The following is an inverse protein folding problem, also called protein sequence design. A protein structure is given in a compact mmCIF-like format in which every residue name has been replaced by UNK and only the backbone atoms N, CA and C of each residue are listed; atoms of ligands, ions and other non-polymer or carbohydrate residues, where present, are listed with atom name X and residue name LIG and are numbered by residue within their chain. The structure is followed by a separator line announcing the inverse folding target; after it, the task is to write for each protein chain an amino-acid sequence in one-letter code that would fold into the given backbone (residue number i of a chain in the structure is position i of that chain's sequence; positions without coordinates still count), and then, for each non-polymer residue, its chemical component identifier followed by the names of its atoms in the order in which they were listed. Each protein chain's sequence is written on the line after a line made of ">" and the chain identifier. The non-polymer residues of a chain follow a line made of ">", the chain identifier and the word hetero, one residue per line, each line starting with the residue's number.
data_IF_389698989797
#
_entry.id   IF_389698989797
#
_cell.length_a   1.000
_cell.length_b   1.000
_cell.length_c   1.000
_cell.angle_alpha   90.00
_cell.angle_beta   90.00
_cell.angle_gamma   90.00
#
_symmetry.space_group_name_H-M   'P 1'
#
loop_
_entity.id
_entity.type
_entity.pdbx_description
1 polymer ?
#
# COMPACT_ATOMS: atom_id res chain seq x y z
N UNK A 1 74.77 -13.37 15.42
CA UNK A 1 75.09 -14.53 15.54
C UNK A 1 74.15 -15.08 14.55
N UNK A 2 73.89 -14.94 13.30
CA UNK A 2 73.82 -15.51 12.00
C UNK A 2 72.37 -15.97 11.63
N UNK A 3 72.62 -15.16 10.66
CA UNK A 3 71.60 -14.58 9.52
C UNK A 3 70.81 -16.39 8.84
N UNK A 4 69.94 -15.99 8.44
CA UNK A 4 69.32 -17.32 6.87
C UNK A 4 68.21 -16.12 6.56
N UNK A 5 68.19 -15.84 5.24
CA UNK A 5 66.80 -15.74 4.67
C UNK A 5 67.13 -16.54 3.67
N UNK A 6 65.73 -16.76 3.27
CA UNK A 6 64.96 -17.55 2.17
C UNK A 6 63.44 -17.05 1.75
N UNK A 7 63.02 -16.73 0.91
CA UNK A 7 63.18 -16.67 -0.27
C UNK A 7 61.82 -16.91 -1.13
N UNK A 8 61.19 -15.99 -1.37
CA UNK A 8 60.60 -16.30 -2.80
C UNK A 8 58.71 -16.68 -3.09
N UNK A 9 58.25 -15.46 -3.39
CA UNK A 9 56.94 -14.94 -4.30
C UNK A 9 55.90 -16.70 -4.30
N UNK A 10 54.81 -15.53 -4.51
CA UNK A 10 53.93 -14.61 -5.29
C UNK A 10 52.50 -14.53 -5.16
N UNK A 11 52.35 -13.13 -6.00
CA UNK A 11 50.89 -12.64 -5.34
C UNK A 11 49.65 -13.43 -5.66
N UNK A 12 48.69 -13.31 -5.42
CA UNK A 12 46.99 -13.51 -5.68
C UNK A 12 46.41 -12.59 -5.00
N UNK A 13 46.47 -11.32 -5.90
CA UNK A 13 45.19 -10.72 -5.54
C UNK A 13 43.71 -11.17 -5.85
N UNK A 14 43.38 -10.86 -4.97
CA UNK A 14 41.49 -11.03 -4.63
C UNK A 14 40.90 -9.83 -4.89
N UNK A 15 40.59 -9.90 -6.31
CA UNK A 15 39.07 -8.78 -6.56
C UNK A 15 37.91 -9.08 -5.61
N UNK A 16 37.91 -7.84 -4.84
CA UNK A 16 36.48 -8.07 -4.37
C UNK A 16 35.67 -7.91 -5.64
N UNK A 17 34.65 -8.75 -5.43
CA UNK A 17 33.37 -8.02 -6.33
C UNK A 17 32.49 -7.59 -5.63
N UNK A 18 32.01 -6.74 -6.13
CA UNK A 18 30.98 -5.75 -5.90
C UNK A 18 29.38 -5.91 -5.45
N UNK A 19 29.15 -5.44 -4.47
CA UNK A 19 27.93 -5.82 -3.72
C UNK A 19 26.72 -5.94 -4.71
N UNK A 20 26.07 -6.84 -4.74
CA UNK A 20 24.52 -6.75 -5.47
C UNK A 20 23.36 -6.10 -5.24
N UNK A 21 23.57 -4.89 -5.71
CA UNK A 21 22.43 -3.78 -5.69
C UNK A 21 21.47 -4.64 -6.05
N UNK A 22 20.50 -4.86 -4.55
CA UNK A 22 19.02 -5.19 -4.96
C UNK A 22 18.30 -3.88 -5.57
N UNK A 23 18.06 -3.79 -6.51
CA UNK A 23 16.90 -2.92 -7.18
C UNK A 23 15.84 -3.45 -6.63
N UNK A 24 14.74 -2.39 -5.66
CA UNK A 24 13.03 -2.83 -5.47
C UNK A 24 12.86 -2.83 -6.96
N UNK A 25 12.81 -3.74 -7.70
CA UNK A 25 12.01 -3.74 -9.21
C UNK A 25 10.57 -3.87 -8.37
N UNK A 26 9.93 -2.38 -9.07
CA UNK A 26 8.55 -3.02 -9.50
C UNK A 26 7.70 -3.96 -9.83
N UNK A 27 7.04 -4.92 -9.74
CA UNK A 27 6.44 -5.98 -10.23
C UNK A 27 5.87 -5.58 -11.88
N UNK A 28 6.74 -6.35 -12.82
CA UNK A 28 6.04 -5.90 -13.98
C UNK A 28 5.16 -6.34 -14.53
N UNK A 29 4.52 -5.20 -14.88
CA UNK A 29 2.74 -5.22 -15.21
C UNK A 29 2.47 -6.59 -16.34
N UNK A 30 1.20 -7.46 -16.36
CA UNK A 30 0.72 -8.08 -16.93
C UNK A 30 0.53 -7.35 -18.06
N UNK A 31 1.03 -8.54 -19.68
CA UNK A 31 0.63 -7.80 -21.09
C UNK A 31 -1.02 -7.94 -20.85
N UNK A 32 -1.64 -6.71 -21.19
CA UNK A 32 -3.20 -7.07 -21.16
C UNK A 32 -3.73 -7.94 -22.51
N UNK A 33 -2.97 -8.66 -23.49
CA UNK A 33 -3.07 -9.04 -24.64
C UNK A 33 -3.21 -10.87 -24.29
N UNK A 34 -3.15 -11.30 -23.07
CA UNK A 34 -3.22 -12.53 -22.92
C UNK A 34 -4.50 -13.46 -21.96
N UNK A 35 -5.35 -12.41 -21.70
CA UNK A 35 -6.47 -12.35 -20.70
C UNK A 35 -7.43 -12.30 -22.48
N UNK A 36 -7.52 -13.91 -22.98
CA UNK A 36 -9.05 -13.40 -23.74
C UNK A 36 -10.08 -13.66 -22.52
N UNK A 37 -10.29 -13.29 -21.85
CA UNK A 37 -11.78 -13.24 -21.38
C UNK A 37 -12.32 -11.37 -21.34
N UNK A 38 -13.89 -11.71 -21.88
CA UNK A 38 -14.75 -10.69 -22.58
C UNK A 38 -14.58 -9.33 -21.47
N UNK A 39 -13.99 -8.54 -21.57
CA UNK A 39 -13.67 -7.23 -20.72
C UNK A 39 -14.89 -6.20 -21.39
N UNK A 40 -15.91 -5.13 -20.72
CA UNK A 40 -16.45 -4.57 -21.30
C UNK A 40 -16.28 -3.58 -22.53
N UNK A 41 -16.97 -3.49 -23.72
CA UNK A 41 -16.00 -2.66 -24.49
C UNK A 41 -15.92 -1.24 -24.09
N UNK A 42 -14.70 -0.75 -24.68
CA UNK A 42 -14.28 1.01 -23.73
C UNK A 42 -15.00 1.48 -24.04
N UNK A 43 -16.49 1.99 -24.43
CA UNK A 43 -17.28 3.39 -25.00
C UNK A 43 -18.38 3.11 -23.82
N UNK A 44 -18.69 2.36 -22.95
CA UNK A 44 -19.56 2.08 -21.94
C UNK A 44 -18.97 2.62 -20.35
N UNK A 45 -17.33 2.48 -20.72
CA UNK A 45 -17.02 2.26 -19.22
C UNK A 45 -16.63 4.05 -18.61
N UNK A 46 -16.28 4.49 -19.43
CA UNK A 46 -16.33 6.49 -18.89
C UNK A 46 -17.31 6.69 -18.11
N UNK A 47 -18.44 6.90 -18.57
CA UNK A 47 -19.76 7.17 -17.38
C UNK A 47 -19.99 6.99 -16.37
N UNK A 48 -19.60 5.24 -16.64
CA UNK A 48 -19.83 4.00 -15.31
C UNK A 48 -18.81 4.45 -14.26
N UNK A 49 -17.34 4.50 -14.71
CA UNK A 49 -16.16 4.76 -14.06
C UNK A 49 -16.47 6.16 -12.85
N UNK A 50 -16.80 7.14 -13.09
CA UNK A 50 -16.60 8.41 -12.36
C UNK A 50 -18.07 8.22 -11.28
N UNK A 51 -19.24 7.36 -12.19
CA UNK A 51 -20.36 6.89 -10.81
C UNK A 51 -19.97 6.00 -9.78
N UNK A 52 -19.16 5.13 -10.17
CA UNK A 52 -18.79 3.85 -9.80
C UNK A 52 -17.75 4.30 -8.45
N UNK A 53 -17.28 5.40 -8.42
CA UNK A 53 -15.81 5.96 -8.00
C UNK A 53 -16.82 7.10 -7.16
N UNK A 54 -17.34 7.89 -7.28
CA UNK A 54 -18.55 8.43 -6.33
C UNK A 54 -19.29 7.84 -5.35
N UNK A 55 -19.71 6.74 -6.32
CA UNK A 55 -20.59 5.70 -4.73
C UNK A 55 -18.90 5.12 -3.92
N UNK A 56 -18.16 4.78 -4.04
CA UNK A 56 -16.75 4.15 -3.54
C UNK A 56 -16.77 5.18 -2.40
N UNK A 57 -16.46 6.48 -3.05
CA UNK A 57 -15.65 7.60 -2.62
C UNK A 57 -17.13 8.12 -1.29
N UNK A 58 -18.28 7.85 -1.35
CA UNK A 58 -19.66 8.00 -0.33
C UNK A 58 -18.99 7.17 0.26
N UNK A 59 -19.02 6.13 0.62
CA UNK A 59 -19.12 4.90 1.14
C UNK A 59 -18.07 4.82 1.95
N UNK A 60 -16.59 5.38 1.47
CA UNK A 60 -15.42 5.68 2.29
C UNK A 60 -15.52 6.75 3.31
N UNK A 61 -16.25 7.91 2.87
CA UNK A 61 -16.40 8.25 3.95
C UNK A 61 -17.25 7.95 5.18
N UNK A 62 -18.24 7.22 4.81
CA UNK A 62 -18.90 6.48 6.08
C UNK A 62 -18.42 5.66 6.68
N UNK A 63 -17.48 5.18 6.16
CA UNK A 63 -16.25 3.79 7.05
C UNK A 63 -15.52 5.05 7.74
N UNK A 64 -14.91 5.80 7.27
CA UNK A 64 -14.25 6.42 7.96
C UNK A 64 -14.66 7.11 9.39
N UNK A 65 -15.84 7.70 9.42
CA UNK A 65 -16.80 7.72 10.65
C UNK A 65 -17.01 6.84 11.14
N UNK A 66 -17.21 5.63 10.65
CA UNK A 66 -17.71 4.40 11.02
C UNK A 66 -16.62 3.99 12.32
N UNK A 67 -15.15 3.52 11.22
CA UNK A 67 -14.41 3.48 12.13
C UNK A 67 -13.72 4.25 13.38
N UNK A 68 -13.90 5.89 13.32
CA UNK A 68 -13.27 6.91 13.93
C UNK A 68 -14.31 6.09 15.44
N UNK A 69 -15.48 6.28 15.09
CA UNK A 69 -16.55 5.78 16.22
C UNK A 69 -16.28 5.08 17.32
N UNK A 70 -16.02 4.07 17.06
CA UNK A 70 -15.42 2.33 17.74
C UNK A 70 -14.30 1.92 17.71
N UNK A 71 -13.22 2.47 16.80
CA UNK A 71 -11.70 2.04 17.01
C UNK A 71 -11.07 2.72 18.79
N UNK A 72 -10.73 1.43 19.99
CA UNK A 72 -10.33 2.30 20.89
C UNK A 72 -9.09 1.31 21.13
N UNK A 73 -8.23 1.91 21.73
CA UNK A 73 -7.06 1.40 22.52
C UNK A 73 -7.40 -0.45 23.15
N UNK A 74 -6.49 -0.89 23.04
CA UNK A 74 -6.70 -2.51 23.29
C UNK A 74 -7.97 -3.13 22.58
N UNK A 75 -8.48 -2.91 21.96
CA UNK A 75 -8.78 -3.84 20.73
C UNK A 75 -7.87 -4.82 19.65
N UNK A 76 -8.63 -5.66 19.77
CA UNK A 76 -8.03 -6.86 18.43
C UNK A 76 -7.75 -6.14 17.14
N UNK A 77 -6.89 -6.12 16.38
CA UNK A 77 -6.72 -5.47 15.15
C UNK A 77 -7.61 -6.02 14.32
N UNK A 78 -7.16 -7.76 14.66
CA UNK A 78 -8.45 -8.27 13.55
C UNK A 78 -10.19 -8.52 13.93
N UNK A 79 -10.49 -7.87 14.51
CA UNK A 79 -11.78 -7.73 15.01
C UNK A 79 -12.43 -6.10 14.49
N UNK A 80 -11.08 -5.28 14.45
CA UNK A 80 -11.20 -4.10 14.03
C UNK A 80 -11.48 -3.86 12.26
N UNK A 81 -10.58 -4.92 11.54
CA UNK A 81 -10.05 -4.83 9.99
C UNK A 81 -11.58 -5.67 9.73
N UNK A 82 -12.01 -6.76 9.85
CA UNK A 82 -13.30 -7.32 9.79
C UNK A 82 -14.49 -6.94 9.91
N UNK A 83 -14.83 -5.87 11.14
CA UNK A 83 -15.75 -5.06 11.24
C UNK A 83 -15.68 -4.05 9.96
N UNK A 84 -14.60 -3.40 9.47
CA UNK A 84 -14.82 -2.48 8.66
C UNK A 84 -14.68 -3.13 7.43
N UNK A 85 -14.22 -4.29 6.85
CA UNK A 85 -14.64 -4.97 5.76
C UNK A 85 -15.82 -5.20 5.63
N UNK A 86 -16.75 -6.02 7.11
CA UNK A 86 -18.06 -6.22 6.54
C UNK A 86 -18.86 -5.11 6.30
N UNK A 87 -18.68 -3.53 7.02
CA UNK A 87 -19.13 -2.50 6.57
C UNK A 87 -18.84 -2.05 5.53
N UNK A 88 -18.31 -2.27 4.63
CA UNK A 88 -18.14 -1.59 3.31
C UNK A 88 -18.72 -2.65 2.32
N UNK A 89 -19.13 -4.09 2.66
CA UNK A 89 -20.10 -5.05 2.32
C UNK A 89 -21.59 -4.81 2.19
N UNK A 90 -21.73 -4.13 3.61
CA UNK A 90 -22.87 -3.55 4.30
C UNK A 90 -23.69 -2.60 3.45
N UNK A 91 -22.78 -1.41 3.01
CA UNK A 91 -22.96 -0.77 2.29
C UNK A 91 -22.80 -0.70 0.62
N UNK A 92 -22.44 -1.51 0.41
CA UNK A 92 -22.61 -2.25 -1.09
C UNK A 92 -21.82 -1.76 -1.67
N UNK A 93 -20.60 -1.93 -1.18
CA UNK A 93 -18.92 -1.83 -1.99
C UNK A 93 -18.34 -3.01 -1.85
N UNK A 94 -16.93 -3.37 -2.08
CA UNK A 94 -15.86 -4.49 -1.87
C UNK A 94 -14.69 -3.63 -1.34
N UNK A 95 -13.77 -4.07 -0.40
CA UNK A 95 -12.55 -4.05 -0.09
C UNK A 95 -11.93 -4.15 -1.87
N UNK A 96 -11.27 -2.62 -1.99
CA UNK A 96 -10.31 -2.74 -3.09
C UNK A 96 -9.07 -3.33 -2.43
N UNK A 97 -8.60 -3.60 -1.42
CA UNK A 97 -7.35 -4.08 -0.27
C UNK A 97 -7.85 -4.30 1.04
N UNK A 98 -7.01 -5.10 1.87
CA UNK A 98 -7.27 -5.74 2.79
C UNK A 98 -7.06 -4.62 3.87
N UNK A 99 -7.72 -4.31 4.75
CA UNK A 99 -7.57 -3.22 5.93
C UNK A 99 -6.50 -3.19 6.58
N UNK A 100 -5.45 -1.96 6.13
CA UNK A 100 -4.18 -2.14 6.74
C UNK A 100 -4.52 -1.62 8.67
N UNK A 101 -3.64 -2.20 9.24
CA UNK A 101 -3.49 -1.41 10.59
C UNK A 101 -2.15 -1.52 10.91
N UNK A 102 -1.45 -0.61 10.54
CA UNK A 102 -0.36 -0.10 10.81
C UNK A 102 0.04 0.40 12.05
N UNK A 103 1.09 -0.21 13.04
CA UNK A 103 0.96 0.56 14.63
C UNK A 103 2.27 1.18 14.68
N UNK A 104 2.51 2.39 14.93
CA UNK A 104 4.16 3.30 15.00
C UNK A 104 4.88 3.10 13.88
N UNK A 105 5.88 2.80 14.19
CA UNK A 105 6.90 2.79 13.34
C UNK A 105 6.81 1.90 12.05
N UNK A 106 5.27 0.94 11.61
CA UNK A 106 4.71 0.17 10.63
C UNK A 106 4.29 1.56 9.30
N UNK A 107 4.40 2.09 8.96
CA UNK A 107 4.29 2.95 8.05
C UNK A 107 3.19 2.18 6.87
N UNK A 108 3.29 1.32 6.49
CA UNK A 108 1.82 0.88 5.54
C UNK A 108 1.96 -0.72 5.32
N UNK A 109 1.16 -1.42 4.96
CA UNK A 109 0.97 -2.88 4.63
C UNK A 109 1.27 -4.07 5.45
N UNK A 110 0.23 -3.68 6.71
CA UNK A 110 0.02 -4.39 7.59
C UNK A 110 -1.51 -4.63 8.09
N UNK A 111 -1.80 -5.66 7.55
CA UNK A 111 -3.24 -6.53 7.94
C UNK A 111 -3.01 -7.36 8.57
N UNK A 112 -4.17 -7.75 9.46
CA UNK A 112 -4.08 -8.79 10.64
C UNK A 112 -4.01 -10.49 10.13
N UNK A 113 -3.52 -11.48 10.41
CA UNK A 113 -3.90 -12.40 9.97
C UNK A 113 -5.30 -13.36 10.34
N UNK A 114 -5.53 -14.28 10.31
CA UNK A 114 -6.85 -14.83 10.54
C UNK A 114 -6.20 -15.64 12.27
N UNK A 115 -5.27 -15.39 12.81
CA UNK A 115 -4.99 -15.68 14.11
C UNK A 115 -4.23 -14.83 15.17
N UNK A 116 -4.06 -13.25 14.28
CA UNK A 116 -3.41 -12.36 15.20
C UNK A 116 -3.89 -12.03 16.83
N UNK A 117 -3.38 -11.88 17.02
CA UNK A 117 -3.20 -11.23 18.68
C UNK A 117 -2.95 -10.18 19.00
N UNK A 118 -2.35 -9.05 17.87
CA UNK A 118 -2.39 -7.64 18.41
C UNK A 118 -3.21 -6.88 18.64
N UNK A 119 -3.54 -5.74 19.61
CA UNK A 119 -4.15 -5.09 20.02
C UNK A 119 -3.90 -3.23 19.33
N UNK A 120 -4.99 -2.78 19.23
CA UNK A 120 -4.38 -1.09 18.19
C UNK A 120 -4.21 -0.89 19.85
N UNK A 121 -2.98 0.10 19.49
CA UNK A 121 -1.84 1.15 20.56
C UNK A 121 -1.12 1.58 19.81
N UNK A 122 -0.58 2.87 20.23
CA UNK A 122 0.32 3.37 20.15
C UNK A 122 -0.34 4.26 19.11
N UNK A 123 0.57 4.96 17.75
CA UNK A 123 -0.34 5.68 16.81
C UNK A 123 -0.67 4.71 15.85
N UNK A 124 -1.93 4.52 15.66
CA UNK A 124 -2.47 3.68 14.30
C UNK A 124 -2.93 4.31 13.29
N UNK A 125 -2.74 3.95 12.39
CA UNK A 125 -2.83 3.73 11.01
C UNK A 125 -3.43 3.25 10.19
N UNK A 126 -5.45 3.86 10.19
CA UNK A 126 -6.18 2.54 9.57
C UNK A 126 -6.18 3.65 7.82
N UNK A 127 -5.83 2.43 7.19
CA UNK A 127 -5.50 2.30 5.92
C UNK A 127 -6.61 1.32 5.33
N UNK A 128 -7.65 2.13 4.20
CA UNK A 128 -8.31 1.35 3.41
C UNK A 128 -9.08 1.19 2.15
N UNK A 129 -9.29 0.64 1.34
CA UNK A 129 -9.82 1.01 0.01
C UNK A 129 -11.24 0.59 0.10
N UNK A 130 -11.90 0.83 -0.95
CA UNK A 130 -13.14 0.49 -0.78
C UNK A 130 -13.45 0.79 -2.75
N UNK A 131 -14.04 -0.45 -3.50
CA UNK A 131 -13.95 -0.53 -4.80
C UNK A 131 -15.67 -0.55 -5.41
N UNK A 132 -15.65 0.13 -6.44
CA UNK A 132 -17.68 -0.33 -6.75
C UNK A 132 -17.27 -0.65 -8.49
N UNK A 133 -17.45 -1.86 -8.90
CA UNK A 133 -16.97 -2.20 -9.85
C UNK A 133 -15.67 -2.02 -10.68
N UNK A 134 -14.42 -2.11 -10.20
CA UNK A 134 -13.58 -1.96 -10.08
C UNK A 134 -12.56 -0.63 -9.64
N UNK A 135 -14.03 0.26 -9.44
CA UNK A 135 -13.16 1.51 -9.30
C UNK A 135 -13.02 2.00 -8.08
N UNK A 136 -11.62 2.09 -7.70
CA UNK A 136 -11.53 2.42 -5.52
C UNK A 136 -11.57 3.95 -5.46
N UNK A 137 -11.50 4.23 -4.38
CA UNK A 137 -11.54 5.17 -3.29
C UNK A 137 -10.77 4.64 -2.11
N UNK A 138 -9.49 4.89 -2.58
CA UNK A 138 -8.55 4.91 -1.17
C UNK A 138 -8.17 6.11 -0.18
N UNK A 139 -8.17 5.78 0.85
CA UNK A 139 -8.06 6.58 1.98
C UNK A 139 -7.48 5.44 2.67
N UNK A 140 -6.82 6.89 4.09
CA UNK A 140 -6.42 6.56 5.44
C UNK A 140 -6.21 7.66 6.22
N UNK A 141 -6.13 7.45 7.77
CA UNK A 141 -6.56 8.35 8.84
C UNK A 141 -5.59 7.69 9.73
N UNK A 142 -5.06 8.57 10.63
CA UNK A 142 -3.78 8.02 11.86
C UNK A 142 -5.09 8.21 12.90
N UNK A 143 -4.82 7.38 13.93
CA UNK A 143 -5.60 7.44 15.28
C UNK A 143 -4.27 7.84 16.31
N UNK A 144 -4.37 8.45 17.44
CA UNK A 144 -3.74 8.72 18.71
C UNK A 144 -4.73 8.06 19.80
N UNK A 145 -4.27 6.59 20.10
CA UNK A 145 -4.51 6.40 21.38
C UNK A 145 -3.40 6.27 22.29
N UNK A 146 -2.42 7.05 22.70
CA UNK A 146 -1.71 7.17 23.92
C UNK A 146 -2.16 8.43 24.62
N UNK A 147 -2.66 9.59 23.85
CA UNK A 147 -3.06 10.75 24.30
C UNK A 147 -1.95 12.01 23.99
N UNK A 148 -0.30 11.33 23.41
CA UNK A 148 0.55 11.89 23.42
C UNK A 148 0.44 12.95 22.33
N UNK A 149 1.04 14.39 22.77
CA UNK A 149 0.80 15.72 22.54
C UNK A 149 1.95 15.39 20.96
N UNK A 150 2.87 14.45 20.72
CA UNK A 150 3.66 14.42 19.77
C UNK A 150 3.34 13.53 18.62
N UNK A 151 2.38 12.35 19.33
CA UNK A 151 1.65 12.24 17.94
C UNK A 151 0.29 12.73 17.63
N UNK A 152 -0.84 13.48 18.06
CA UNK A 152 -1.34 14.77 17.50
C UNK A 152 -1.02 15.67 16.64
N UNK A 153 0.36 16.15 17.04
CA UNK A 153 1.53 17.04 15.58
C UNK A 153 1.99 16.46 14.96
N UNK A 154 1.76 15.10 15.33
CA UNK A 154 2.39 14.27 13.80
C UNK A 154 0.97 14.17 12.89
N UNK A 155 -0.04 13.69 13.30
CA UNK A 155 -1.05 13.19 12.42
C UNK A 155 -1.28 14.93 12.25
N UNK A 156 -1.36 15.73 12.96
CA UNK A 156 -1.77 16.99 11.98
C UNK A 156 -1.25 17.46 10.95
N UNK A 157 0.05 17.29 11.22
CA UNK A 157 1.07 17.33 9.97
C UNK A 157 0.79 16.64 8.50
N UNK A 158 0.29 15.45 8.64
CA UNK A 158 0.30 14.78 7.51
C UNK A 158 -1.38 15.29 6.98
N UNK A 159 -2.46 15.95 7.65
CA UNK A 159 -3.29 15.81 7.64
C UNK A 159 -3.73 17.04 6.96
N UNK A 160 -2.97 18.32 7.51
CA UNK A 160 -2.93 19.71 7.09
C UNK A 160 -1.49 19.15 5.29
N UNK A 161 -0.70 18.71 5.27
CA UNK A 161 -0.07 18.24 4.05
C UNK A 161 -1.17 17.78 3.00
N UNK A 162 -2.13 16.92 3.54
CA UNK A 162 -2.77 16.14 2.48
C UNK A 162 -4.40 17.69 1.80
N UNK A 163 -4.35 18.50 3.24
CA UNK A 163 -5.50 19.44 2.79
C UNK A 163 -4.46 20.50 1.76
N UNK A 164 -3.34 20.78 1.87
CA UNK A 164 -3.02 21.82 1.23
C UNK A 164 -2.59 20.95 0.24
N UNK A 165 -2.14 20.00 -0.39
CA UNK A 165 -1.80 19.67 -1.33
C UNK A 165 -3.21 19.53 -2.06
N UNK A 166 -4.13 18.84 -1.73
CA UNK A 166 -5.50 18.69 -2.58
C UNK A 166 -6.09 19.70 -2.38
N UNK A 167 -5.57 21.22 -2.09
CA UNK A 167 -6.35 22.55 -3.46
C UNK A 167 -5.87 23.02 -4.41
N UNK A 168 -4.28 22.44 -4.55
CA UNK A 168 -3.76 23.15 -5.50
C UNK A 168 -3.40 21.22 -6.20
N UNK A 169 -3.71 20.26 -6.29
CA UNK A 169 -4.13 18.69 -7.12
C UNK A 169 -5.56 19.23 -8.81
N UNK A 170 -4.87 20.24 -9.41
CA UNK A 170 -5.65 20.27 -10.66
C UNK A 170 -4.23 20.01 -11.49
N UNK A 171 -4.89 20.44 -12.98
CA UNK A 171 -4.00 20.43 -14.51
C UNK A 171 -3.14 21.38 -15.10
N UNK A 172 -2.95 22.55 -13.27
CA UNK A 172 -1.94 23.66 -13.78
C UNK A 172 -0.51 23.63 -12.92
N UNK A 173 -0.87 22.51 -12.30
CA UNK A 173 0.09 21.62 -11.50
C UNK A 173 1.05 20.48 -11.75
N UNK A 174 2.31 20.63 -11.62
CA UNK A 174 3.09 19.61 -11.98
C UNK A 174 3.08 18.23 -10.44
N UNK A 175 3.36 17.60 -10.41
CA UNK A 175 3.85 16.35 -9.59
C UNK A 175 4.68 16.78 -8.94
N UNK A 176 5.70 17.60 -9.20
CA UNK A 176 6.75 18.00 -8.16
C UNK A 176 6.33 18.84 -7.32
N UNK A 177 5.24 20.11 -7.99
CA UNK A 177 4.89 20.83 -6.95
C UNK A 177 3.72 20.45 -5.30
N UNK A 178 3.25 19.20 -6.20
CA UNK A 178 2.51 18.59 -5.60
C UNK A 178 3.07 17.67 -4.27
N UNK A 179 4.39 17.10 -4.66
CA UNK A 179 5.28 16.87 -3.56
C UNK A 179 5.91 18.14 -2.88
N UNK A 180 6.12 18.97 -3.19
CA UNK A 180 7.17 20.28 -2.54
C UNK A 180 6.14 20.49 -1.49
N UNK A 181 5.02 21.12 -1.88
CA UNK A 181 3.65 21.43 -1.16
C UNK A 181 3.59 20.64 0.31
N UNK A 182 3.61 19.31 0.15
CA UNK A 182 3.62 17.98 0.82
C UNK A 182 5.05 18.15 2.07
N UNK A 183 6.04 18.57 1.24
CA UNK A 183 7.39 18.00 2.19
C UNK A 183 7.32 19.57 3.07
N UNK A 184 7.20 20.59 2.09
CA UNK A 184 7.15 22.36 2.74
C UNK A 184 5.96 22.23 4.51
N UNK A 185 5.23 21.64 3.61
CA UNK A 185 4.02 21.43 4.94
C UNK A 185 4.53 20.56 6.01
N UNK A 186 4.89 19.53 5.96
CA UNK A 186 5.39 18.72 6.79
C UNK A 186 6.57 19.02 7.33
N UNK A 187 7.77 19.83 7.15
CA UNK A 187 8.97 20.29 7.74
C UNK A 187 8.57 21.20 8.33
N UNK A 188 7.14 22.28 8.13
CA UNK A 188 7.09 23.32 8.87
C UNK A 188 6.46 23.22 10.59
N UNK A 189 6.34 21.69 10.19
CA UNK A 189 5.98 20.80 11.61
C UNK A 189 7.14 20.19 12.44
N UNK A 190 8.54 20.18 11.42
CA UNK A 190 9.89 19.96 12.08
C UNK A 190 9.32 18.37 12.24
N UNK A 191 8.79 17.99 11.36
CA UNK A 191 9.15 16.59 11.05
C UNK A 191 9.32 16.34 9.40
N UNK A 192 9.34 14.74 9.49
CA UNK A 192 9.99 14.17 8.05
C UNK A 192 9.14 13.74 6.79
N UNK A 193 9.05 14.19 5.43
CA UNK A 193 8.04 13.16 5.00
C UNK A 193 8.46 11.85 4.64
N UNK A 194 8.35 10.91 4.46
CA UNK A 194 8.58 9.53 3.47
C UNK A 194 8.90 9.35 2.67
N UNK A 195 9.74 9.45 2.04
CA UNK A 195 10.64 9.91 0.45
C UNK A 195 10.03 8.74 -0.41
N UNK A 196 10.30 7.67 -0.01
CA UNK A 196 9.92 6.09 -0.63
C UNK A 196 8.92 5.45 -0.80
N UNK A 197 7.62 6.56 -0.12
CA UNK A 197 6.15 6.04 -0.07
C UNK A 197 5.77 7.52 -1.02
N UNK A 198 4.59 7.19 -1.97
CA UNK A 198 3.88 7.97 -2.59
C UNK A 198 2.73 7.85 -3.00
N UNK A 199 1.54 8.53 -3.17
CA UNK A 199 0.22 8.30 -3.95
C UNK A 199 0.57 7.93 -5.03
N UNK A 200 -0.25 7.12 -6.26
CA UNK A 200 -0.47 7.01 -7.22
C UNK A 200 -1.63 7.11 -7.62
N UNK A 201 -1.75 6.97 -9.21
CA UNK A 201 -2.88 6.93 -10.07
C UNK A 201 -3.78 5.11 -10.03
N UNK A 202 -5.01 5.71 -10.09
CA UNK A 202 -5.72 4.54 -10.32
C UNK A 202 -6.46 4.23 -11.37
N UNK A 203 -6.90 2.93 -11.87
CA UNK A 203 -7.49 2.72 -12.71
C UNK A 203 -8.47 1.37 -12.62
N UNK A 204 -9.60 1.03 -13.12
CA UNK A 204 -10.48 -0.09 -13.08
C UNK A 204 -9.86 -1.06 -12.69
N UNK A 205 -9.80 -1.91 -11.63
CA UNK A 205 -9.02 -3.15 -11.46
C UNK A 205 -7.91 -2.59 -11.11
N UNK A 206 -6.91 -1.60 -11.35
CA UNK A 206 -5.59 -1.31 -11.06
C UNK A 206 -5.40 -0.10 -9.81
N UNK A 207 -4.73 -0.74 -9.21
CA UNK A 207 -4.74 -0.08 -7.86
C UNK A 207 -3.55 1.35 -7.79
N UNK A 208 -2.33 0.27 -8.87
CA UNK A 208 -0.98 1.45 -9.17
C UNK A 208 -0.88 1.62 -10.81
N UNK A 209 -1.72 2.37 -11.32
CA UNK A 209 -1.91 2.40 -12.58
C UNK A 209 -1.14 3.55 -13.42
N UNK A 210 0.33 3.42 -12.79
CA UNK A 210 1.21 3.94 -13.52
C UNK A 210 2.00 5.40 -12.84
N UNK A 211 1.17 6.60 -12.46
CA UNK A 211 2.36 8.13 -12.32
C UNK A 211 1.97 7.68 -10.94
N UNK A 212 3.21 8.32 -10.25
CA UNK A 212 3.48 8.57 -8.55
C UNK A 212 3.08 10.16 -8.09
N UNK A 213 2.50 10.53 -7.24
CA UNK A 213 2.26 11.60 -6.41
C UNK A 213 3.16 11.33 -5.45
N UNK A 214 4.49 12.50 -5.62
CA UNK A 214 5.75 12.08 -4.56
C UNK A 214 5.51 13.34 -3.30
N UNK A 215 5.79 12.36 -2.03
CA UNK A 215 5.83 13.16 -0.92
C UNK A 215 6.66 14.30 -0.67
N UNK A 216 7.70 14.39 -1.63
CA UNK A 216 8.64 15.32 -1.65
C UNK A 216 9.06 16.03 -3.09
N UNK A 217 9.59 17.33 -2.97
CA UNK A 217 10.00 17.98 -3.75
C UNK A 217 11.09 17.05 -5.19
N UNK A 218 10.35 16.50 -5.56
CA UNK A 218 11.56 15.15 -6.82
C UNK A 218 11.65 16.25 -8.22
N UNK A 219 11.73 17.24 -8.22
CA UNK A 219 11.41 18.44 -9.46
C UNK A 219 10.63 17.46 -10.79
N UNK A 220 9.87 16.79 -10.82
CA UNK A 220 9.24 16.07 -11.53
C UNK A 220 7.98 17.56 -11.88
N UNK A 221 8.34 18.14 -13.42
CA UNK A 221 7.58 19.06 -14.06
C UNK A 221 6.47 18.47 -14.81
N UNK A 222 6.14 17.28 -14.84
CA UNK A 222 4.80 16.89 -15.51
C UNK A 222 3.41 17.03 -14.76
N UNK A 223 2.27 17.30 -15.58
CA UNK A 223 1.51 18.31 -15.28
C UNK A 223 0.51 16.99 -15.32
N UNK A 224 -0.26 17.28 -13.72
CA UNK A 224 -1.59 16.65 -13.28
C UNK A 224 -2.46 16.38 -14.96
N UNK A 225 -2.62 14.86 -15.14
CA UNK A 225 -3.69 14.86 -16.46
C UNK A 225 -5.02 14.21 -15.91
N UNK A 226 -5.94 14.67 -16.63
CA UNK A 226 -7.38 13.60 -16.22
C UNK A 226 -7.02 12.04 -15.81
N UNK A 227 -7.36 11.80 -14.29
CA UNK A 227 -7.60 10.32 -13.89
C UNK A 227 -7.90 10.28 -12.24
N UNK A 228 -7.62 9.38 -12.18
CA UNK A 228 -8.30 8.86 -10.43
C UNK A 228 -7.03 8.81 -9.60
N UNK A 229 -6.58 9.45 -8.94
CA UNK A 229 -5.34 9.90 -8.29
C UNK A 229 -5.78 9.50 -6.47
N UNK A 230 -4.88 8.62 -6.07
CA UNK A 230 -4.65 8.83 -4.30
C UNK A 230 -3.47 10.06 -3.82
N UNK A 231 -3.77 10.60 -2.90
CA UNK A 231 -3.06 11.44 -1.86
C UNK A 231 -2.70 11.41 -0.85
N UNK A 232 -1.33 10.32 -0.53
CA UNK A 232 -0.94 9.92 0.76
C UNK A 232 0.02 10.68 1.34
N UNK A 233 -0.23 11.62 1.72
CA UNK A 233 1.45 12.33 2.83
C UNK A 233 1.49 11.29 4.37
N UNK A 234 2.77 10.70 4.39
CA UNK A 234 3.44 9.96 5.66
C UNK A 234 4.08 11.45 5.94
N UNK A 235 4.60 11.78 7.49
CA UNK A 235 5.27 12.22 8.42
C UNK A 235 5.73 11.18 9.30
N UNK A 236 7.33 11.38 9.60
CA UNK A 236 7.45 11.30 10.36
C UNK A 236 8.63 12.03 11.42
N UNK A 237 9.07 11.48 12.56
CA UNK A 237 10.05 12.18 12.96
C UNK A 237 11.27 11.17 13.11
N UNK A 238 11.21 10.51 12.16
CA UNK A 238 12.84 10.08 11.63
C UNK A 238 13.68 10.07 10.47
N UNK A 239 14.32 9.04 10.22
CA UNK A 239 15.03 9.40 9.07
C UNK A 239 14.34 9.81 7.25
N UNK A 240 12.59 9.67 7.40
CA UNK A 240 11.66 9.56 6.12
C UNK A 240 11.80 8.77 5.30
N UNK A 241 12.44 7.13 5.60
CA UNK A 241 12.25 6.38 4.85
C UNK A 241 12.11 4.93 5.44
N UNK A 242 11.05 4.49 4.48
CA UNK A 242 10.82 3.00 5.06
C UNK A 242 12.21 1.95 4.01
N UNK A 243 11.55 0.65 5.01
CA UNK A 243 12.44 -0.39 4.33
C UNK A 243 11.49 -1.73 4.22
N UNK A 244 11.53 -2.85 3.73
CA UNK A 244 11.24 -3.90 3.46
C UNK A 244 10.94 -4.51 5.58
N UNK A 245 10.07 -4.84 5.81
CA UNK A 245 10.04 -5.71 7.16
C UNK A 245 9.60 -7.07 6.75
N UNK A 246 8.63 -7.43 7.75
CA UNK A 246 8.10 -9.22 7.82
C UNK A 246 7.44 -9.12 6.53
N UNK A 247 7.28 -10.20 5.54
CA UNK A 247 5.68 -10.68 4.95
C UNK A 247 5.05 -9.85 5.79
N UNK A 248 3.85 -9.14 5.01
CA UNK A 248 2.52 -9.02 5.05
C UNK A 248 1.24 -9.43 5.00
N UNK A 249 1.47 -10.83 4.69
CA UNK A 249 0.28 -11.37 4.39
C UNK A 249 -0.80 -11.08 3.30
N UNK A 250 -0.32 -9.63 2.23
CA UNK A 250 -1.18 -9.11 1.80
C UNK A 250 -0.49 -9.35 0.36
N UNK A 251 -1.41 -10.18 -0.98
CA UNK A 251 -0.60 -11.06 -2.25
C UNK A 251 -1.49 -9.79 -3.34
N UNK A 252 -1.34 -10.00 -4.34
CA UNK A 252 -1.21 -9.56 -5.46
C UNK A 252 -1.61 -10.56 -6.57
N UNK A 253 -2.30 -10.73 -7.52
CA UNK A 253 -2.43 -11.80 -8.70
C UNK A 253 -1.09 -11.04 -9.72
N UNK A 254 -0.42 -11.48 -10.04
CA UNK A 254 0.78 -10.78 -11.54
C UNK A 254 1.06 -11.67 -12.55
N UNK A 255 0.53 -13.24 -12.15
CA UNK A 255 0.26 -13.93 -13.56
C UNK A 255 -0.46 -15.41 -13.05
N UNK A 256 -0.75 -15.68 -14.33
CA UNK A 256 -2.44 -16.91 -13.88
C UNK A 256 -1.40 -18.42 -14.87
N UNK A 257 -0.35 -18.43 -14.48
CA UNK A 257 0.26 -19.49 -15.00
C UNK A 257 -0.45 -20.88 -13.98
N UNK A 258 -0.52 -22.01 -15.04
CA UNK A 258 -1.13 -23.07 -14.25
C UNK A 258 -0.14 -23.42 -13.27
N UNK A 259 -1.11 -23.78 -12.09
CA UNK A 259 -0.49 -24.48 -10.71
C UNK A 259 -0.27 -25.87 -10.66
N UNK A 260 0.58 -26.79 -9.84
CA UNK A 260 0.78 -28.14 -10.14
C UNK A 260 -0.26 -28.48 -9.56
N UNK A 261 -0.83 -28.30 -8.08
CA UNK A 261 -1.90 -29.10 -7.69
C UNK A 261 -2.98 -28.79 -8.25
N UNK A 262 -4.08 -29.38 -7.91
CA UNK A 262 -5.69 -29.09 -7.88
C UNK A 262 -6.27 -27.79 -6.97
N UNK A 263 -5.50 -28.16 -5.79
CA UNK A 263 -6.37 -26.81 -4.42
C UNK A 263 -5.56 -25.73 -5.44
N UNK A 264 -4.39 -25.51 -5.61
CA UNK A 264 -3.84 -24.25 -5.74
C UNK A 264 -4.41 -23.43 -7.33
N UNK A 265 -4.99 -24.54 -8.31
CA UNK A 265 -5.82 -23.93 -8.88
C UNK A 265 -7.07 -23.73 -8.86
N UNK A 266 -7.85 -24.63 -7.62
CA UNK A 266 -8.99 -23.99 -7.27
C UNK A 266 -9.37 -22.62 -6.47
N UNK A 267 -8.20 -22.38 -6.19
CA UNK A 267 -7.97 -20.70 -4.79
C UNK A 267 -7.21 -20.06 -5.70
N UNK A 268 -6.33 -20.47 -7.02
CA UNK A 268 -6.34 -19.18 -8.30
C UNK A 268 -7.58 -19.00 -9.16
N UNK A 269 -8.66 -19.71 -9.69
CA UNK A 269 -9.52 -19.14 -10.34
C UNK A 269 -10.66 -18.51 -9.06
N UNK A 270 -10.52 -18.79 -7.76
CA UNK A 270 -11.07 -17.82 -6.87
C UNK A 270 -10.65 -16.52 -6.71
N UNK A 271 -9.50 -16.16 -6.25
CA UNK A 271 -8.39 -15.04 -6.59
C UNK A 271 -8.62 -14.51 -8.11
N UNK A 272 -8.98 -14.90 -8.77
CA UNK A 272 -8.95 -14.53 -10.44
C UNK A 272 -10.47 -14.11 -10.53
N UNK A 273 -11.59 -14.20 -9.39
CA UNK A 273 -12.85 -14.13 -10.04
C UNK A 273 -13.35 -13.24 -9.24
N UNK A 274 -12.65 -13.40 -7.24
CA UNK A 274 -12.76 -12.25 -6.55
C UNK A 274 -12.73 -10.94 -6.63
N UNK A 275 -11.26 -11.38 -6.81
CA UNK A 275 -10.50 -10.12 -6.65
C UNK A 275 -9.74 -9.24 -7.86
N UNK A 276 -9.58 -10.20 -8.89
CA UNK A 276 -8.91 -9.77 -10.33
C UNK A 276 -7.17 -9.46 -9.79
N UNK A 277 -7.30 -8.15 -10.04
CA UNK A 277 -5.65 -7.66 -10.19
C UNK A 277 -5.79 -7.03 -8.70
N UNK A 278 -6.97 -6.41 -7.97
CA UNK A 278 -6.39 -6.06 -6.57
C UNK A 278 -5.88 -7.13 -5.95
N UNK A 279 -5.45 -6.08 -5.07
CA UNK A 279 -4.39 -6.62 -3.40
C UNK A 279 -5.69 -7.68 -3.03
N UNK A 280 -5.58 -9.08 -1.98
CA UNK A 280 -6.19 -9.33 -1.03
C UNK A 280 -5.10 -10.03 0.08
N UNK A 281 -5.67 -10.78 1.16
CA UNK A 281 -5.44 -11.31 2.22
C UNK A 281 -5.24 -12.63 2.67
N UNK A 282 -4.00 -13.19 3.10
CA UNK A 282 -4.36 -14.77 3.55
C UNK A 282 -5.42 -15.48 4.43
N UNK A 283 -5.71 -14.03 5.34
CA UNK A 283 -7.02 -14.33 6.13
C UNK A 283 -8.03 -14.36 5.52
N UNK A 284 -8.04 -13.50 4.51
CA UNK A 284 -9.50 -14.12 3.32
C UNK A 284 -9.71 -15.17 3.14
N UNK A 285 -8.41 -15.35 2.55
CA UNK A 285 -8.53 -17.05 1.62
C UNK A 285 -8.48 -17.96 3.16
N UNK A 286 -8.06 -17.95 3.66
CA UNK A 286 -8.30 -18.65 4.90
C UNK A 286 -9.56 -19.08 5.75
N UNK A 287 -10.19 -18.00 5.41
CA UNK A 287 -11.89 -17.95 5.55
C UNK A 287 -12.61 -18.90 4.73
N UNK A 288 -12.30 -18.55 3.53
CA UNK A 288 -13.02 -19.48 2.31
C UNK A 288 -12.22 -21.24 2.56
N UNK A 289 -10.92 -21.46 2.55
CA UNK A 289 -10.68 -22.69 2.02
C UNK A 289 -9.54 -23.38 3.56
N UNK A 290 -9.67 -22.74 4.50
CA UNK A 290 -8.99 -23.48 5.59
C UNK A 290 -7.24 -23.13 5.44
N UNK A 291 -6.62 -23.91 6.46
CA UNK A 291 -5.34 -24.29 6.04
C UNK A 291 -5.64 -25.08 4.72
N UNK A 292 -6.16 -25.38 4.25
CA UNK A 292 -5.48 -26.02 2.38
C UNK A 292 -5.03 -24.70 1.48
N UNK A 293 -5.82 -23.41 1.50
CA UNK A 293 -5.63 -22.52 1.19
C UNK A 293 -4.17 -22.18 1.65
N UNK A 294 -3.77 -21.64 2.63
CA UNK A 294 -2.39 -21.40 2.68
C UNK A 294 -1.73 -21.96 2.42
N UNK A 295 -1.40 -23.06 2.09
CA UNK A 295 -0.50 -24.06 1.30
C UNK A 295 -0.61 -23.89 -0.04
N UNK A 296 -1.73 -23.53 -0.53
CA UNK A 296 -2.32 -22.75 -2.05
C UNK A 296 -1.33 -21.73 -2.46
N UNK A 297 -1.74 -20.73 -1.36
CA UNK A 297 -1.00 -19.77 -1.73
C UNK A 297 0.76 -20.19 -1.63
N UNK A 298 1.12 -20.33 -0.96
CA UNK A 298 2.49 -20.56 -0.68
C UNK A 298 2.96 -21.38 -2.32
N UNK A 299 2.02 -21.77 -2.66
CA UNK A 299 2.59 -23.10 -3.78
C UNK A 299 2.31 -21.81 -5.28
N UNK A 300 1.18 -20.94 -5.02
CA UNK A 300 0.87 -19.76 -5.88
C UNK A 300 2.08 -18.76 -5.94
N UNK A 301 2.74 -18.45 -4.84
CA UNK A 301 3.92 -17.58 -4.91
C UNK A 301 5.33 -18.67 -5.49
N UNK A 302 5.84 -19.27 -4.90
CA UNK A 302 5.97 -20.18 -5.59
C UNK A 302 6.60 -20.36 -6.71
N UNK A 303 5.70 -20.32 -7.69
CA UNK A 303 5.32 -20.83 -9.12
C UNK A 303 5.29 -19.40 -9.72
N UNK A 304 5.04 -18.26 -8.87
CA UNK A 304 5.47 -16.78 -9.70
C UNK A 304 3.83 -16.22 -9.93
N UNK A 305 2.99 -17.05 -9.43
CA UNK A 305 1.53 -16.21 -9.23
C UNK A 305 1.46 -15.11 -8.68
N UNK A 306 1.28 -15.00 -7.40
CA UNK A 306 1.38 -14.22 -6.58
C UNK A 306 2.53 -13.26 -6.08
N UNK A 307 2.45 -11.75 -6.08
CA UNK A 307 3.29 -10.74 -5.58
C UNK A 307 2.83 -11.32 -4.10
N UNK A 308 3.80 -11.37 -2.95
CA UNK A 308 3.93 -10.89 -2.16
C UNK A 308 4.29 -9.57 -1.26
N UNK A 309 3.60 -9.12 -0.49
CA UNK A 309 4.00 -7.27 -0.04
C UNK A 309 4.60 -7.69 1.38
N UNK A 310 5.68 -6.90 1.32
CA UNK A 310 6.57 -6.98 2.73
C UNK A 310 5.66 -5.91 3.84
N UNK A 311 5.81 -5.74 4.99
CA UNK A 311 4.96 -4.66 5.52
C UNK A 311 6.60 -3.61 5.45
N UNK A 312 5.91 -2.43 5.58
CA UNK A 312 6.44 -1.43 5.35
C UNK A 312 7.39 -0.21 6.84
N UNK A 313 8.21 -0.41 6.99
CA UNK A 313 8.70 0.17 8.29
C UNK A 313 9.87 1.05 8.28
N UNK A 314 9.80 2.25 8.98
CA UNK A 314 10.54 3.69 9.24
C UNK A 314 11.84 2.89 9.61
N UNK A 315 12.65 3.06 8.46
CA UNK A 315 14.15 2.75 9.03
C UNK A 315 14.64 2.76 10.86
N UNK A 316 14.74 4.01 11.18
CA UNK A 316 15.17 4.57 12.31
C UNK A 316 13.99 4.19 13.33
N UNK A 317 13.16 3.21 13.29
CA UNK A 317 12.05 2.79 14.15
C UNK A 317 11.28 3.78 14.55
N UNK A 318 11.14 5.12 13.78
CA UNK A 318 10.53 6.54 14.26
C UNK A 318 8.58 6.23 14.12
N UNK A 319 7.64 6.53 14.34
CA UNK A 319 6.59 6.80 14.03
C UNK A 319 6.02 7.29 13.25
N UNK A 320 4.93 6.74 12.35
CA UNK A 320 4.61 7.30 11.31
C UNK A 320 3.16 7.46 11.42
N UNK A 321 2.88 8.91 11.12
CA UNK A 321 1.44 9.33 10.55
C UNK A 321 1.31 9.19 9.06
N UNK A 322 0.01 8.82 8.69
CA UNK A 322 -0.75 8.88 7.59
C UNK A 322 -1.89 9.64 7.35
N UNK A 323 -2.25 9.90 6.15
CA UNK A 323 -3.72 10.67 5.60
C UNK A 323 -4.20 10.43 4.23
N UNK A 324 -4.64 9.99 3.86
CA UNK A 324 -4.56 9.59 2.60
C UNK A 324 -6.61 9.95 2.06
N UNK A 325 -6.47 10.55 0.43
CA UNK A 325 -7.97 10.58 -0.32
C UNK A 325 -7.79 10.35 -1.36
N UNK A 326 -8.43 10.34 -2.30
CA UNK A 326 -8.58 9.77 -3.38
C UNK A 326 -9.33 10.77 -4.40
N UNK A 327 -8.23 11.82 -5.28
CA UNK A 327 -9.22 12.44 -6.24
C UNK A 327 -9.76 12.00 -7.47
N UNK A 328 -10.75 12.34 -7.98
CA UNK A 328 -10.42 12.40 -9.50
C UNK A 328 -10.53 14.02 -10.15
N UNK A 329 -9.55 13.71 -11.36
CA UNK A 329 -9.62 14.83 -12.66
C UNK A 329 -10.27 14.61 -13.30
N UNK A 330 -11.59 15.73 -14.04
CA UNK A 330 -11.96 15.68 -15.33
C UNK A 330 -10.97 15.83 -16.56
#
# INVERSE_FOLDING_TARGET
>A
MTEKQYGGQTGRENKATSGNKKTTAEPKKLDPSTSKRNLPKETESKSNGKSSFEKANQIAQEIKTFAKSFIKKDMPLLEIAEKIEDKMVELGGKPAFPTNLSINEIAAHYTPSYDDKRTAEGLLKVDFGIHVNGWTSDNAFSMDLENSEENKKLIESSEKALENASKIFNKEHSFGEIGKTIQDTISSFKFQPIVNLSGHSISEYDLHSGFTVPNYDNKNSEKISKGLYAIEPFATKGIGKVQDGKPSGIYQLIDNKTPRSQTAREVLDFIEDEYSTLPFCQRWIYKKFQARGLFALRELELNGNLHHFAQLVEESKSKVAQTEKTIWID
#
